data_IF_695661371563
#
_entry.id   IF_695661371563
#
_cell.length_a   1.000
_cell.length_b   1.000
_cell.length_c   1.000
_cell.angle_alpha   90.00
_cell.angle_beta   90.00
_cell.angle_gamma   90.00
#
_symmetry.space_group_name_H-M   'P 1'
#
loop_
_entity.id
_entity.type
_entity.pdbx_description
1 polymer ?
#
# COMPACT_ATOMS: atom_id res chain seq x y z
N UNK A 1 -13.54 -31.16 -43.22
CA UNK A 1 -13.21 -30.90 -41.35
C UNK A 1 -14.26 -29.94 -41.09
N UNK A 2 -14.64 -30.58 -39.92
CA UNK A 2 -15.88 -29.79 -39.67
C UNK A 2 -15.74 -28.71 -38.54
N UNK A 3 -15.89 -27.56 -38.87
CA UNK A 3 -15.52 -26.03 -38.53
C UNK A 3 -15.97 -26.39 -37.10
N UNK A 4 -15.44 -26.13 -35.96
CA UNK A 4 -16.26 -26.09 -34.52
C UNK A 4 -16.10 -24.45 -34.02
N UNK A 5 -17.39 -24.18 -33.80
CA UNK A 5 -17.24 -23.02 -33.31
C UNK A 5 -17.94 -22.89 -31.42
N UNK A 6 -16.88 -22.43 -30.57
CA UNK A 6 -17.33 -21.50 -29.48
C UNK A 6 -17.80 -20.74 -29.19
N UNK A 7 -19.34 -21.20 -28.73
CA UNK A 7 -20.11 -20.10 -28.24
C UNK A 7 -19.51 -19.01 -26.99
N UNK A 8 -20.25 -17.88 -26.28
CA UNK A 8 -20.00 -16.81 -25.79
C UNK A 8 -19.96 -17.69 -24.48
N UNK A 9 -21.03 -18.81 -24.09
CA UNK A 9 -20.86 -19.70 -22.53
C UNK A 9 -19.96 -21.06 -22.83
N UNK A 10 -19.02 -20.49 -23.82
CA UNK A 10 -18.04 -21.85 -24.00
C UNK A 10 -18.14 -23.15 -24.39
N UNK A 11 -19.65 -23.19 -24.66
CA UNK A 11 -20.45 -24.27 -25.49
C UNK A 11 -19.30 -24.60 -27.06
N UNK A 12 -19.56 -26.01 -27.24
CA UNK A 12 -18.85 -26.03 -29.12
C UNK A 12 -19.90 -26.59 -29.37
N UNK A 13 -20.44 -25.98 -30.70
CA UNK A 13 -21.36 -26.09 -31.74
C UNK A 13 -20.64 -26.51 -33.05
N UNK A 14 -21.27 -26.96 -34.56
CA UNK A 14 -20.67 -27.21 -35.21
C UNK A 14 -21.21 -25.83 -36.04
N UNK A 15 -20.79 -25.32 -36.97
CA UNK A 15 -20.70 -24.05 -37.57
C UNK A 15 -22.09 -24.10 -38.17
N UNK A 16 -23.08 -24.98 -38.73
CA UNK A 16 -24.15 -25.13 -39.41
C UNK A 16 -25.17 -25.06 -38.14
N UNK A 17 -25.32 -25.89 -37.10
CA UNK A 17 -25.64 -25.48 -35.35
C UNK A 17 -25.85 -24.28 -35.39
N UNK A 18 -24.73 -23.52 -35.42
CA UNK A 18 -24.42 -22.17 -34.88
C UNK A 18 -25.22 -21.55 -35.60
N UNK A 19 -25.35 -20.96 -36.90
CA UNK A 19 -26.37 -20.27 -38.10
C UNK A 19 -27.58 -21.03 -37.83
N UNK A 20 -28.00 -22.49 -38.02
CA UNK A 20 -29.89 -22.40 -37.24
C UNK A 20 -30.00 -21.97 -35.95
N UNK A 21 -29.23 -21.62 -35.08
CA UNK A 21 -29.57 -20.92 -33.67
C UNK A 21 -29.66 -19.61 -33.92
N UNK A 22 -28.96 -18.91 -35.09
CA UNK A 22 -29.33 -17.37 -35.51
C UNK A 22 -28.13 -16.79 -34.85
N UNK A 23 -26.65 -17.60 -34.87
CA UNK A 23 -25.51 -16.63 -34.33
C UNK A 23 -24.72 -16.69 -35.62
N UNK A 24 -24.49 -14.94 -35.50
CA UNK A 24 -23.48 -14.55 -36.91
C UNK A 24 -21.70 -14.77 -35.88
N UNK A 25 -21.26 -15.92 -36.85
CA UNK A 25 -19.99 -16.73 -36.72
C UNK A 25 -19.07 -15.50 -37.80
N UNK A 26 -17.87 -14.91 -36.35
CA UNK A 26 -16.80 -14.51 -37.04
C UNK A 26 -15.55 -15.30 -37.02
N UNK A 27 -15.15 -15.55 -38.31
CA UNK A 27 -13.38 -16.37 -37.94
C UNK A 27 -12.63 -15.50 -37.37
N UNK A 28 -11.87 -16.28 -36.22
CA UNK A 28 -10.46 -15.83 -35.97
C UNK A 28 -9.80 -15.18 -36.44
N UNK A 29 -9.28 -14.35 -36.46
CA UNK A 29 -7.78 -13.67 -37.62
C UNK A 29 -6.99 -15.13 -36.66
N UNK A 30 -6.23 -15.48 -38.04
CA UNK A 30 -4.99 -16.22 -37.60
C UNK A 30 -3.97 -15.81 -36.55
N UNK A 31 -3.81 -14.27 -36.24
CA UNK A 31 -2.79 -13.69 -35.54
C UNK A 31 -3.14 -13.59 -34.04
N UNK A 32 -4.75 -13.78 -33.75
CA UNK A 32 -5.60 -13.82 -32.74
C UNK A 32 -5.35 -15.34 -31.94
N UNK A 33 -4.97 -16.37 -32.73
CA UNK A 33 -5.66 -18.04 -31.98
C UNK A 33 -4.34 -18.02 -30.83
N UNK A 34 -4.35 -17.03 -30.52
CA UNK A 34 -3.52 -17.91 -29.23
C UNK A 34 -4.04 -17.36 -27.76
N UNK A 35 -4.66 -18.69 -26.95
CA UNK A 35 -4.80 -18.96 -25.67
C UNK A 35 -3.79 -18.63 -24.35
N UNK A 36 -4.95 -18.00 -23.35
CA UNK A 36 -3.70 -17.93 -21.96
C UNK A 36 -3.96 -18.80 -21.54
N UNK A 37 -2.97 -19.47 -20.31
CA UNK A 37 -3.75 -20.46 -19.57
C UNK A 37 -3.99 -19.30 -18.28
N UNK A 38 -5.50 -20.24 -17.65
CA UNK A 38 -6.27 -19.77 -16.39
C UNK A 38 -5.66 -19.79 -15.27
N UNK A 39 -5.85 -18.52 -14.77
CA UNK A 39 -4.90 -18.02 -13.46
C UNK A 39 -5.25 -19.30 -12.46
N UNK A 40 -6.27 -20.37 -12.07
CA UNK A 40 -6.62 -20.73 -10.90
C UNK A 40 -6.58 -22.44 -11.17
N UNK A 41 -6.96 -22.65 -12.60
CA UNK A 41 -7.63 -24.02 -13.14
C UNK A 41 -6.61 -24.24 -14.28
N UNK A 42 -5.57 -25.32 -14.02
CA UNK A 42 -4.70 -25.53 -15.18
C UNK A 42 -5.38 -25.95 -16.14
N UNK A 43 -6.05 -26.56 -16.18
CA UNK A 43 -7.12 -27.56 -17.38
C UNK A 43 -8.04 -26.14 -18.73
N UNK A 44 -8.11 -25.19 -17.66
CA UNK A 44 -9.08 -24.12 -18.67
C UNK A 44 -7.70 -23.20 -19.14
N UNK A 45 -8.30 -22.68 -20.29
CA UNK A 45 -7.64 -21.54 -20.85
C UNK A 45 -8.54 -20.24 -21.29
N UNK A 46 -8.19 -19.03 -21.10
CA UNK A 46 -9.12 -17.97 -21.34
C UNK A 46 -8.31 -17.42 -22.91
N UNK A 47 -9.60 -17.35 -24.10
CA UNK A 47 -9.35 -17.30 -25.36
C UNK A 47 -9.37 -15.27 -25.73
N UNK A 48 -8.85 -15.23 -26.10
CA UNK A 48 -8.51 -13.36 -26.37
C UNK A 48 -10.03 -12.59 -26.54
N UNK A 49 -11.49 -13.16 -26.38
CA UNK A 49 -12.39 -12.55 -26.12
C UNK A 49 -13.00 -12.86 -24.95
N UNK A 50 -11.92 -13.39 -23.76
CA UNK A 50 -12.44 -12.86 -22.37
C UNK A 50 -13.39 -14.52 -21.96
N UNK A 51 -13.95 -15.45 -23.31
CA UNK A 51 -13.79 -17.02 -23.07
C UNK A 51 -13.40 -18.14 -22.25
N UNK A 52 -13.85 -18.46 -21.40
CA UNK A 52 -12.59 -19.70 -20.87
C UNK A 52 -12.92 -20.53 -21.01
N UNK A 53 -12.52 -21.60 -21.60
CA UNK A 53 -12.67 -23.21 -22.58
C UNK A 53 -11.48 -24.05 -21.86
N UNK A 54 -11.56 -25.37 -21.94
CA UNK A 54 -11.05 -26.10 -21.85
C UNK A 54 -9.87 -26.72 -22.45
N UNK A 55 -8.74 -26.86 -22.13
CA UNK A 55 -8.16 -27.03 -23.28
C UNK A 55 -7.37 -27.86 -24.22
N UNK A 56 -7.91 -28.62 -24.04
CA UNK A 56 -8.38 -29.67 -25.26
C UNK A 56 -9.19 -29.05 -26.04
N UNK A 57 -10.24 -28.13 -25.52
CA UNK A 57 -11.06 -27.69 -26.58
C UNK A 57 -10.69 -26.71 -27.37
N UNK A 58 -10.04 -26.03 -26.76
CA UNK A 58 -8.89 -24.56 -27.26
C UNK A 58 -7.85 -25.55 -28.64
N UNK A 59 -7.08 -26.55 -28.10
CA UNK A 59 -6.51 -27.25 -29.33
C UNK A 59 -7.46 -27.19 -30.30
N UNK A 60 -8.88 -28.09 -30.22
CA UNK A 60 -9.32 -28.71 -30.62
C UNK A 60 -10.20 -27.49 -32.17
N UNK A 61 -10.03 -26.26 -31.16
CA UNK A 61 -10.55 -25.02 -31.89
C UNK A 61 -9.47 -24.56 -33.24
N UNK A 62 -8.26 -25.24 -32.86
CA UNK A 62 -6.99 -24.22 -33.48
C UNK A 62 -6.52 -23.59 -32.66
N UNK A 63 -6.26 -23.11 -31.58
CA UNK A 63 -6.14 -22.16 -30.60
C UNK A 63 -4.50 -22.39 -30.31
N UNK A 64 -3.45 -22.07 -30.68
CA UNK A 64 -2.19 -22.16 -29.93
C UNK A 64 -2.36 -21.79 -28.59
N UNK A 65 -2.14 -22.66 -27.54
CA UNK A 65 -2.42 -22.46 -26.27
C UNK A 65 -0.78 -21.79 -25.66
N UNK A 66 -0.71 -20.68 -25.43
CA UNK A 66 0.85 -20.05 -24.93
C UNK A 66 0.90 -21.23 -23.98
N UNK A 67 2.28 -22.06 -23.98
CA UNK A 67 2.75 -22.59 -22.50
C UNK A 67 2.90 -21.43 -21.51
N UNK A 68 2.03 -21.51 -20.30
CA UNK A 68 2.26 -20.75 -19.50
C UNK A 68 4.39 -20.30 -19.38
N UNK A 69 4.64 -19.88 -19.41
CA UNK A 69 5.95 -19.77 -19.81
C UNK A 69 6.40 -19.32 -17.85
N UNK A 70 7.05 -20.27 -18.30
CA UNK A 70 7.44 -20.86 -16.45
C UNK A 70 7.57 -19.50 -16.17
N UNK A 71 6.58 -19.36 -14.73
CA UNK A 71 6.44 -18.28 -13.75
C UNK A 71 7.88 -18.60 -13.11
N UNK A 72 8.38 -17.64 -13.66
CA UNK A 72 10.08 -17.82 -13.65
C UNK A 72 9.87 -17.68 -11.69
N UNK A 73 10.93 -18.35 -11.14
CA UNK A 73 10.81 -19.25 -10.06
C UNK A 73 11.28 -17.86 -8.75
N UNK A 74 11.60 -16.86 -9.46
CA UNK A 74 11.46 -15.49 -8.92
C UNK A 74 10.38 -14.61 -8.66
N UNK A 75 9.17 -15.30 -8.71
CA UNK A 75 7.59 -15.16 -8.31
C UNK A 75 7.52 -15.40 -7.22
N UNK A 76 8.48 -16.70 -6.84
CA UNK A 76 7.36 -17.53 -5.50
C UNK A 76 7.34 -16.78 -4.38
N UNK A 77 8.54 -16.08 -3.94
CA UNK A 77 8.52 -14.85 -2.69
C UNK A 77 7.15 -14.39 -2.49
N UNK A 78 7.30 -13.33 -4.14
CA UNK A 78 5.84 -12.55 -4.06
C UNK A 78 4.35 -13.60 -4.20
N UNK A 79 4.33 -14.56 -4.69
CA UNK A 79 3.07 -15.49 -4.88
C UNK A 79 3.03 -16.05 -3.46
N UNK A 80 3.51 -16.27 -2.69
CA UNK A 80 3.91 -16.79 -1.00
C UNK A 80 3.61 -15.50 -0.07
N UNK A 81 3.89 -14.17 -0.35
CA UNK A 81 3.53 -13.24 0.69
C UNK A 81 2.22 -12.54 -0.04
N UNK A 82 1.53 -12.87 -0.98
CA UNK A 82 0.22 -12.51 -1.64
C UNK A 82 -0.20 -13.90 -1.02
N UNK A 83 -0.27 -15.08 -1.04
CA UNK A 83 -1.10 -15.66 -0.28
C UNK A 83 -1.26 -15.71 0.83
N UNK A 84 -0.24 -15.27 1.68
CA UNK A 84 -0.48 -15.23 3.20
C UNK A 84 -1.06 -14.05 3.77
N UNK A 85 -1.46 -13.16 2.45
CA UNK A 85 -2.56 -11.79 2.71
C UNK A 85 -3.55 -11.57 2.63
N UNK A 86 -3.76 -13.06 1.88
CA UNK A 86 -5.45 -13.07 0.96
C UNK A 86 -6.25 -14.40 1.92
N UNK A 87 -5.30 -14.70 3.12
CA UNK A 87 -5.65 -15.93 4.33
C UNK A 87 -6.51 -14.60 5.06
N UNK A 88 -7.98 -15.34 5.64
CA UNK A 88 -8.61 -14.71 6.36
C UNK A 88 -8.34 -14.39 7.84
N UNK A 89 -7.29 -15.37 8.10
CA UNK A 89 -6.63 -15.49 9.74
C UNK A 89 -5.33 -14.22 9.84
N UNK A 90 -4.50 -13.56 8.43
CA UNK A 90 -3.84 -12.78 8.68
C UNK A 90 -4.51 -11.54 8.16
N UNK A 91 -5.83 -11.27 8.20
CA UNK A 91 -6.95 -9.64 8.06
C UNK A 91 -7.54 -10.38 9.64
N UNK A 92 -7.04 -10.83 10.46
CA UNK A 92 -7.44 -11.09 11.74
C UNK A 92 -6.34 -10.18 12.73
N UNK A 93 -5.03 -10.53 12.39
CA UNK A 93 -3.98 -10.17 12.88
C UNK A 93 -2.82 -10.19 11.62
N UNK A 94 -2.92 -8.41 11.55
CA UNK A 94 -1.84 -7.88 10.77
C UNK A 94 -0.71 -7.62 11.15
N UNK A 95 -0.52 -7.52 12.68
CA UNK A 95 0.91 -7.19 13.25
C UNK A 95 1.65 -8.61 12.61
N UNK A 96 1.55 -10.06 13.33
CA UNK A 96 1.76 -11.07 12.89
C UNK A 96 2.19 -11.98 12.04
N UNK A 97 1.35 -11.03 11.13
CA UNK A 97 1.51 -11.25 9.65
C UNK A 97 2.96 -10.45 8.95
N UNK A 98 2.91 -9.25 9.38
CA UNK A 98 3.73 -8.14 9.31
C UNK A 98 5.23 -9.03 9.99
N UNK A 99 5.23 -9.34 10.66
CA UNK A 99 6.39 -9.88 11.55
C UNK A 99 6.83 -11.78 10.73
N UNK A 100 5.74 -12.79 10.48
CA UNK A 100 5.92 -13.57 9.89
C UNK A 100 6.26 -13.08 7.67
N UNK A 101 5.69 -12.33 7.31
CA UNK A 101 6.27 -11.93 5.89
C UNK A 101 7.86 -11.33 6.09
N UNK A 102 8.19 -10.90 7.36
CA UNK A 102 9.35 -10.17 7.23
C UNK A 102 11.06 -11.13 7.52
N UNK A 103 10.28 -12.33 8.40
CA UNK A 103 11.39 -13.07 9.00
C UNK A 103 11.28 -14.27 8.11
N UNK A 104 10.28 -14.55 7.65
CA UNK A 104 10.35 -15.98 6.86
C UNK A 104 10.10 -15.59 5.52
N UNK A 105 10.54 -16.87 4.92
CA UNK A 105 10.80 -17.27 3.16
C UNK A 105 10.23 -18.42 2.70
N UNK A 106 9.43 -18.68 1.42
CA UNK A 106 8.97 -20.03 1.01
C UNK A 106 9.62 -21.21 1.39
N UNK A 107 11.00 -21.07 1.21
CA UNK A 107 11.96 -22.28 1.63
C UNK A 107 11.52 -22.49 2.93
N UNK A 108 10.90 -22.08 3.97
CA UNK A 108 11.54 -22.00 5.75
C UNK A 108 10.11 -22.43 6.00
N UNK A 109 8.99 -21.86 5.40
CA UNK A 109 7.37 -22.20 6.29
C UNK A 109 6.60 -22.13 4.98
N UNK A 110 5.95 -22.81 4.61
CA UNK A 110 4.81 -23.18 3.70
C UNK A 110 3.51 -22.19 3.70
N UNK A 111 2.33 -21.88 3.00
CA UNK A 111 1.40 -21.12 3.55
C UNK A 111 0.68 -21.84 4.05
N UNK A 112 0.55 -23.22 4.60
CA UNK A 112 -0.18 -23.48 5.15
C UNK A 112 -0.03 -23.86 6.80
N UNK A 113 1.72 -23.82 7.10
CA UNK A 113 2.07 -23.59 8.32
C UNK A 113 1.84 -22.25 8.90
N UNK A 114 2.08 -21.06 7.55
CA UNK A 114 1.59 -19.93 8.12
C UNK A 114 0.14 -20.05 8.52
N UNK A 115 -0.70 -20.29 7.92
CA UNK A 115 -1.99 -19.97 8.50
C UNK A 115 -2.16 -21.33 9.52
N UNK A 116 -1.37 -22.37 10.06
CA UNK A 116 -1.57 -22.98 11.53
C UNK A 116 -0.88 -21.77 12.31
N UNK A 117 -0.10 -21.20 11.71
CA UNK A 117 1.08 -20.18 12.98
C UNK A 117 0.13 -18.80 13.49
N UNK A 118 -1.28 -18.67 12.11
CA UNK A 118 -1.96 -17.32 12.45
C UNK A 118 -3.03 -17.50 13.40
N UNK A 119 -3.60 -18.95 13.04
CA UNK A 119 -4.96 -19.76 14.29
C UNK A 119 -4.54 -19.85 15.39
N UNK A 120 -3.16 -19.85 15.15
CA UNK A 120 -2.68 -20.49 16.90
C UNK A 120 -2.11 -18.83 17.81
N UNK A 121 -2.45 -18.07 17.37
CA UNK A 121 -2.23 -16.92 18.12
C UNK A 121 -3.60 -16.16 18.48
N UNK A 122 -3.99 -15.40 19.14
CA UNK A 122 -5.07 -14.89 19.50
C UNK A 122 -5.53 -13.94 18.82
N UNK A 123 -6.71 -13.36 18.22
CA UNK A 123 -7.21 -12.75 17.60
C UNK A 123 -7.17 -11.26 18.05
N UNK A 124 -6.15 -10.40 17.25
CA UNK A 124 -6.39 -8.96 17.62
C UNK A 124 -7.58 -8.24 17.49
N UNK A 125 -7.92 -8.57 18.52
CA UNK A 125 -9.00 -7.59 18.73
C UNK A 125 -8.57 -5.89 18.72
N UNK A 126 -8.89 -5.48 17.80
CA UNK A 126 -8.47 -3.96 18.31
C UNK A 126 -8.87 -3.26 19.41
N UNK A 127 -8.02 -2.75 20.04
CA UNK A 127 -8.80 -2.33 21.38
C UNK A 127 -9.28 -1.15 20.73
N UNK A 128 -10.61 -1.30 20.89
CA UNK A 128 -11.55 0.40 20.94
C UNK A 128 -10.26 1.07 21.72
N UNK A 129 -10.24 1.88 20.95
CA UNK A 129 -9.61 3.06 21.95
C UNK A 129 -11.23 4.00 22.47
N UNK A 130 -11.14 3.09 23.66
CA UNK A 130 -12.69 3.55 24.43
C UNK A 130 -11.92 5.28 24.76
N UNK A 131 -13.14 5.79 23.02
CA UNK A 131 -13.61 7.45 23.44
C UNK A 131 -13.97 7.32 24.59
N UNK A 132 -12.97 7.86 26.19
CA UNK A 132 -13.87 8.40 27.35
C UNK A 132 -13.24 9.58 27.51
N UNK A 133 -14.34 10.56 26.81
CA UNK A 133 -14.48 12.48 27.87
C UNK A 133 -13.65 13.34 27.39
N UNK A 134 -14.33 14.07 26.62
CA UNK A 134 -14.06 15.58 26.50
C UNK A 134 -13.32 15.90 27.79
N UNK A 135 -12.17 17.09 27.16
CA UNK A 135 -12.39 18.31 27.85
C UNK A 135 -11.89 19.59 27.03
N UNK A 136 -12.36 20.37 26.97
CA UNK A 136 -12.39 21.52 25.67
C UNK A 136 -11.25 22.84 25.76
N UNK A 137 -9.82 22.06 26.99
CA UNK A 137 -8.99 23.17 27.07
C UNK A 137 -7.76 22.38 26.51
N UNK A 138 -7.37 22.13 25.26
CA UNK A 138 -5.78 21.60 25.01
C UNK A 138 -5.08 22.75 24.10
N UNK A 139 -4.17 23.56 25.24
CA UNK A 139 -3.22 24.59 24.08
C UNK A 139 -2.64 24.25 23.40
N UNK A 140 -2.57 23.28 22.64
CA UNK A 140 -2.11 22.85 21.43
C UNK A 140 -2.48 22.80 19.89
N UNK A 141 -3.82 22.90 19.97
CA UNK A 141 -4.83 22.95 19.15
C UNK A 141 -4.71 24.88 18.44
N UNK A 142 -5.05 25.59 19.44
CA UNK A 142 -5.20 27.20 20.42
C UNK A 142 -3.43 27.63 19.00
N UNK A 143 -2.63 27.30 19.51
CA UNK A 143 -0.73 27.17 18.45
C UNK A 143 -0.86 26.85 17.26
N UNK A 144 -1.58 25.67 16.82
CA UNK A 144 -1.64 25.07 15.50
C UNK A 144 -2.72 26.04 14.57
N UNK A 145 -3.94 26.34 14.89
CA UNK A 145 -4.69 27.66 14.61
C UNK A 145 -4.09 28.84 13.95
N UNK A 146 -2.98 29.49 15.14
CA UNK A 146 -2.65 30.40 14.96
C UNK A 146 -1.24 30.79 13.63
N UNK A 147 -0.37 29.20 13.97
CA UNK A 147 0.51 28.97 13.04
C UNK A 147 -0.34 28.62 10.99
N UNK A 148 -1.05 28.13 11.14
CA UNK A 148 -2.41 28.06 9.55
C UNK A 148 -1.97 29.66 9.32
N UNK A 149 -2.72 30.32 10.39
CA UNK A 149 -3.29 31.63 9.88
C UNK A 149 -2.41 32.58 9.25
N UNK A 150 -1.08 32.45 10.08
CA UNK A 150 0.37 33.34 9.36
C UNK A 150 1.16 32.44 8.58
N UNK A 151 0.79 31.65 8.47
CA UNK A 151 1.41 31.05 6.68
C UNK A 151 0.41 31.61 5.44
N UNK A 152 -1.23 31.53 5.88
CA UNK A 152 -2.05 32.27 4.93
C UNK A 152 -2.25 33.08 4.61
N UNK A 153 -1.95 34.30 5.42
CA UNK A 153 -1.19 35.76 5.14
C UNK A 153 -0.45 35.99 4.56
N UNK A 154 1.16 35.37 4.91
CA UNK A 154 2.10 35.71 3.86
C UNK A 154 2.17 35.09 2.88
N UNK A 155 1.66 33.98 2.44
CA UNK A 155 0.79 33.78 1.01
C UNK A 155 0.15 34.41 0.24
N UNK A 156 -0.70 35.07 1.04
CA UNK A 156 -1.23 36.09 0.25
C UNK A 156 -0.39 37.45 0.12
N UNK A 157 0.23 37.91 0.84
CA UNK A 157 1.25 39.14 0.43
C UNK A 157 2.32 38.72 -0.59
N UNK A 158 2.81 38.03 -0.88
CA UNK A 158 3.69 37.29 -1.84
C UNK A 158 2.86 36.92 -3.35
N UNK A 159 1.52 36.93 -3.24
CA UNK A 159 1.12 36.59 -4.70
C UNK A 159 0.96 34.98 -5.01
N UNK A 160 1.51 33.91 -4.07
CA UNK A 160 1.12 33.13 -4.59
C UNK A 160 -0.59 32.26 -4.08
N UNK A 161 -1.05 33.27 -3.63
CA UNK A 161 -2.71 32.25 -2.92
C UNK A 161 -3.21 31.85 -4.84
N UNK A 162 -3.69 30.71 -4.37
CA UNK A 162 -4.76 29.93 -5.33
C UNK A 162 -5.88 30.88 -4.89
N UNK A 163 -6.52 31.26 -5.70
CA UNK A 163 -8.32 31.69 -4.72
C UNK A 163 -9.23 30.64 -4.63
N UNK A 164 -8.38 30.11 -3.68
CA UNK A 164 -10.22 29.17 -2.58
C UNK A 164 -10.58 29.63 -1.41
N UNK A 165 -11.93 30.20 -2.21
CA UNK A 165 -12.82 30.06 -1.95
C UNK A 165 -13.14 29.77 -0.23
N UNK A 166 -14.12 30.35 0.66
CA UNK A 166 -14.34 29.55 1.76
C UNK A 166 -13.73 28.55 2.72
N UNK A 167 -13.58 28.85 3.55
CA UNK A 167 -13.31 28.75 5.34
C UNK A 167 -13.00 27.14 5.65
N UNK A 168 -11.77 26.82 5.97
CA UNK A 168 -11.55 25.58 6.52
C UNK A 168 -11.68 25.28 7.94
N UNK A 169 -12.23 23.95 7.84
CA UNK A 169 -12.42 23.05 9.68
C UNK A 169 -10.99 23.72 10.85
N UNK A 170 -11.67 23.86 11.91
CA UNK A 170 -10.44 23.61 12.67
C UNK A 170 -9.46 22.46 12.87
N UNK A 171 -8.32 22.58 12.71
CA UNK A 171 -8.05 21.65 13.12
C UNK A 171 -7.35 21.14 14.64
N UNK A 172 -6.65 19.45 15.18
CA UNK A 172 -6.46 19.35 16.48
C UNK A 172 -5.39 19.42 17.28
N UNK A 173 -5.17 19.56 18.74
CA UNK A 173 -4.80 19.82 19.50
C UNK A 173 -2.71 19.38 19.34
N UNK A 174 -1.83 19.86 18.99
CA UNK A 174 -0.36 19.03 19.44
C UNK A 174 -0.24 18.01 20.68
N UNK A 175 -1.04 18.70 21.72
CA UNK A 175 -1.17 18.05 23.25
C UNK A 175 -1.09 16.21 23.09
N UNK A 176 -1.41 15.86 22.11
CA UNK A 176 -1.67 14.87 21.94
C UNK A 176 -0.50 13.66 20.86
N UNK A 177 0.42 14.62 20.90
CA UNK A 177 0.95 13.29 19.77
C UNK A 177 2.27 13.25 20.43
N UNK A 178 2.46 11.97 20.60
CA UNK A 178 3.63 10.74 20.99
C UNK A 178 5.01 11.34 20.76
N UNK A 179 6.05 11.52 21.55
CA UNK A 179 7.37 12.24 21.07
C UNK A 179 8.25 11.18 20.44
N UNK A 180 7.50 9.74 20.27
CA UNK A 180 8.03 8.73 19.90
C UNK A 180 7.74 8.63 18.32
N UNK A 181 6.36 9.02 18.28
CA UNK A 181 5.59 9.42 16.52
C UNK A 181 7.02 10.65 16.15
N UNK A 182 6.98 11.41 16.89
CA UNK A 182 7.27 13.03 16.42
C UNK A 182 9.06 12.22 16.03
N UNK A 183 10.00 11.59 16.74
CA UNK A 183 11.26 11.57 16.09
C UNK A 183 11.08 10.24 15.11
N UNK A 184 10.27 9.10 14.81
CA UNK A 184 9.74 8.37 13.87
C UNK A 184 9.48 9.61 12.17
N UNK A 185 8.34 10.31 12.65
CA UNK A 185 8.23 11.24 11.59
C UNK A 185 9.31 12.20 11.08
N UNK A 186 10.35 12.48 12.20
CA UNK A 186 11.60 13.41 11.44
C UNK A 186 12.77 12.56 11.04
N UNK A 187 12.64 11.46 11.47
CA UNK A 187 13.46 10.31 10.46
C UNK A 187 13.17 10.20 9.19
N UNK A 188 11.80 9.46 8.95
CA UNK A 188 10.87 9.27 8.14
C UNK A 188 11.36 10.73 6.91
N UNK A 189 11.24 12.18 7.23
CA UNK A 189 11.27 13.18 6.69
C UNK A 189 12.78 13.36 6.33
N UNK A 190 13.50 12.99 7.11
CA UNK A 190 15.44 13.18 7.02
C UNK A 190 15.73 12.16 5.72
N UNK A 191 15.17 10.87 5.91
CA UNK A 191 15.67 10.16 4.93
C UNK A 191 15.15 10.09 3.74
N UNK A 192 13.87 10.90 3.68
CA UNK A 192 13.26 11.50 1.99
C UNK A 192 13.82 12.50 1.80
N UNK A 193 14.60 13.35 2.39
CA UNK A 193 15.21 14.37 1.78
C UNK A 193 16.72 14.28 1.49
N UNK A 194 17.13 12.88 2.12
CA UNK A 194 18.40 12.22 2.04
C UNK A 194 18.73 11.68 0.43
N UNK A 195 17.21 10.70 0.07
CA UNK A 195 17.02 10.30 -1.11
C UNK A 195 16.86 10.76 -2.25
N UNK A 196 15.83 11.94 -1.90
CA UNK A 196 15.98 13.41 -2.77
C UNK A 196 16.91 13.99 -3.26
N UNK A 197 18.60 13.44 -2.89
CA UNK A 197 19.75 14.48 -3.13
C UNK A 197 19.64 16.08 -1.90
N UNK A 198 18.71 16.05 -1.52
CA UNK A 198 18.16 17.18 -0.68
C UNK A 198 18.59 17.19 1.12
N UNK A 199 19.80 16.06 0.82
CA UNK A 199 21.00 15.69 2.51
C UNK A 199 21.59 17.01 2.83
N UNK A 200 21.56 18.04 2.15
CA UNK A 200 22.58 19.28 2.60
C UNK A 200 22.00 20.10 2.81
N UNK A 201 20.71 20.26 2.49
CA UNK A 201 19.80 21.68 2.84
C UNK A 201 20.04 21.82 3.86
N UNK A 202 19.48 23.00 4.40
CA UNK A 202 19.55 23.92 6.19
C UNK A 202 18.36 22.83 6.69
N UNK A 203 17.44 22.64 5.72
CA UNK A 203 16.07 22.00 6.43
C UNK A 203 16.56 20.15 7.09
N UNK A 204 17.49 19.86 6.18
CA UNK A 204 18.12 18.06 6.61
C UNK A 204 19.12 18.64 7.73
N UNK A 205 20.16 19.42 8.00
CA UNK A 205 21.08 19.89 8.70
C UNK A 205 20.41 19.63 9.88
N UNK A 206 19.35 20.77 10.09
CA UNK A 206 18.56 20.85 11.65
C UNK A 206 17.93 19.85 11.58
N UNK A 207 17.18 18.65 11.22
CA UNK A 207 16.54 17.57 11.48
C UNK A 207 17.51 16.10 12.02
N UNK A 208 18.79 16.03 11.23
CA UNK A 208 19.95 15.55 11.43
C UNK A 208 20.43 15.77 13.02
N UNK A 209 20.79 17.46 13.66
CA UNK A 209 21.06 17.66 14.56
C UNK A 209 19.63 17.65 15.62
N UNK A 210 18.85 17.74 15.70
CA UNK A 210 17.60 17.82 16.51
C UNK A 210 17.43 15.99 16.64
N UNK A 211 17.79 15.28 15.64
CA UNK A 211 17.89 13.49 16.01
C UNK A 211 18.81 13.52 17.29
N UNK A 212 20.32 13.94 16.87
CA UNK A 212 21.59 13.87 17.34
C UNK A 212 21.37 14.57 18.86
N UNK A 213 20.71 15.52 19.07
CA UNK A 213 20.41 16.26 20.11
C UNK A 213 19.55 15.19 21.08
N UNK A 214 18.53 15.22 20.06
CA UNK A 214 17.32 14.04 21.19
C UNK A 214 18.34 12.83 21.79
N UNK A 215 19.04 12.13 21.08
CA UNK A 215 20.01 10.95 21.25
C UNK A 215 21.15 11.11 22.63
N UNK A 216 21.61 12.45 22.31
CA UNK A 216 22.61 12.74 23.54
C UNK A 216 22.10 13.06 24.97
N UNK A 217 21.25 13.79 24.15
CA UNK A 217 20.15 14.61 25.93
C UNK A 217 19.20 13.88 26.32
N UNK A 218 18.76 13.19 25.79
CA UNK A 218 17.39 11.71 26.06
C UNK A 218 16.16 12.62 26.15
N UNK A 219 15.06 12.22 26.06
CA UNK A 219 13.31 12.63 26.10
C UNK A 219 13.31 13.44 27.42
N UNK A 220 13.98 13.36 28.63
CA UNK A 220 13.69 14.13 29.83
C UNK A 220 14.07 15.38 29.75
N UNK A 221 15.57 15.51 29.06
CA UNK A 221 16.10 17.05 28.97
C UNK A 221 15.13 17.79 28.08
N UNK A 222 14.87 17.42 26.66
CA UNK A 222 14.55 17.58 25.82
C UNK A 222 13.05 17.87 26.30
N UNK A 223 12.14 17.06 27.06
CA UNK A 223 10.86 17.99 28.04
C UNK A 223 10.81 18.92 28.37
N UNK A 224 11.69 18.85 29.49
CA UNK A 224 12.05 20.25 30.18
C UNK A 224 12.58 21.62 29.58
N UNK A 225 13.21 21.61 28.50
CA UNK A 225 13.37 22.52 27.58
C UNK A 225 12.54 23.36 26.75
N UNK A 226 11.59 21.78 25.97
CA UNK A 226 10.52 21.82 25.74
C UNK A 226 8.89 22.51 26.92
N UNK A 227 9.13 22.34 27.92
CA UNK A 227 8.27 23.03 28.98
C UNK A 227 8.42 23.92 29.55
N UNK A 228 9.79 24.51 29.39
CA UNK A 228 9.68 26.21 29.64
C UNK A 228 10.14 26.93 28.78
N UNK A 229 9.69 26.31 27.68
CA UNK A 229 9.75 27.45 26.22
C UNK A 229 10.69 27.90 25.91
N UNK A 230 12.00 27.17 26.72
CA UNK A 230 13.36 27.75 25.94
C UNK A 230 13.69 27.43 24.58
N UNK A 231 13.78 28.42 23.89
CA UNK A 231 14.21 28.28 22.43
C UNK A 231 15.75 27.85 22.63
N UNK A 232 15.75 26.38 22.49
CA UNK A 232 17.43 25.98 22.76
C UNK A 232 18.19 26.57 21.07
N UNK A 233 17.66 27.39 20.33
CA UNK A 233 18.40 27.70 19.00
C UNK A 233 19.35 28.60 19.65
N UNK A 234 18.62 29.71 20.74
CA UNK A 234 19.39 30.77 21.47
C UNK A 234 20.53 30.68 22.72
N UNK A 235 20.44 29.08 23.06
CA UNK A 235 21.51 28.46 23.88
C UNK A 235 22.81 27.94 22.91
N UNK A 236 22.75 27.78 21.27
CA UNK A 236 24.26 27.58 21.12
C UNK A 236 24.60 28.69 20.77
N UNK A 237 25.96 29.32 21.31
CA UNK A 237 27.16 29.98 21.25
C UNK A 237 27.35 30.01 19.58
N UNK A 238 27.35 31.29 18.33
CA UNK A 238 27.47 31.19 17.38
C UNK A 238 28.86 30.84 16.55
N UNK A 239 29.47 30.24 17.32
CA UNK A 239 30.59 29.70 16.51
C UNK A 239 30.92 27.86 17.10
N UNK A 240 30.50 27.30 15.78
CA UNK A 240 30.67 26.11 14.95
C UNK A 240 30.29 26.29 13.58
#
# INVERSE_FOLDING_TARGET
MDHRVILPDGYITTREEAIAKGFSIIPWPDTEKSAIPHPHEEDNVVLPRGTVVSRETAHDAGFSVRERGSIRETDGPRRWRAAIMTLAEATERPSATAELLTSRTPENLTVEQARAFLRGLPIETEQATEETMTTNDDPRSARRAEIAASMQAFNRDRGWAQPQSAAPKQAPAVSNVEPEKLRRLAEIRFNALQMNGQGHTAEAKKLKYALDTHATTGAPLSRFLAQLEVDTSKLIPANI
#
